data_IF_783339049344
#
_entry.id   IF_783339049344
#
_cell.length_a   1.000
_cell.length_b   1.000
_cell.length_c   1.000
_cell.angle_alpha   90.00
_cell.angle_beta   90.00
_cell.angle_gamma   90.00
#
_symmetry.space_group_name_H-M   'P 1'
#
loop_
_entity.id
_entity.type
_entity.pdbx_description
1 polymer ?
#
# COMPACT_ATOMS: atom_id res chain seq x y z
N UNK A 1 42.30 54.18 18.10
CA UNK A 1 42.45 53.50 19.34
C UNK A 1 42.75 52.20 18.53
N UNK A 2 43.70 51.19 19.53
CA UNK A 2 44.34 49.96 18.95
C UNK A 2 43.17 48.55 18.52
N UNK A 3 43.35 48.53 17.72
CA UNK A 3 42.80 47.16 17.71
C UNK A 3 42.90 46.07 18.86
N UNK A 4 42.30 44.89 18.27
CA UNK A 4 42.81 43.64 19.08
C UNK A 4 42.12 42.27 18.34
N UNK A 5 42.34 41.24 17.60
CA UNK A 5 42.14 40.57 17.21
C UNK A 5 42.52 38.92 18.35
N UNK A 6 41.74 38.34 18.35
CA UNK A 6 42.48 37.22 19.65
C UNK A 6 41.79 35.70 18.70
N UNK A 7 42.93 35.48 18.37
CA UNK A 7 42.31 33.90 17.43
C UNK A 7 42.79 33.20 18.94
N UNK A 8 42.31 32.05 19.10
CA UNK A 8 42.52 30.98 19.79
C UNK A 8 41.84 29.87 19.25
N UNK A 9 42.62 28.71 18.58
CA UNK A 9 42.36 27.12 18.35
C UNK A 9 42.96 26.42 19.47
N UNK A 10 42.87 25.07 19.70
CA UNK A 10 42.01 23.81 19.44
C UNK A 10 41.86 23.43 20.43
N UNK A 11 41.22 22.43 21.19
CA UNK A 11 41.43 21.29 21.97
C UNK A 11 40.15 19.99 21.61
N UNK A 12 40.96 18.92 21.78
CA UNK A 12 40.59 17.86 20.98
C UNK A 12 39.84 17.12 22.06
N UNK A 13 38.94 15.71 21.93
CA UNK A 13 38.60 14.77 21.99
C UNK A 13 38.29 14.44 23.35
N UNK A 14 36.54 13.95 23.27
CA UNK A 14 35.88 13.30 24.92
C UNK A 14 34.86 12.51 24.18
N UNK A 15 34.48 11.27 24.59
CA UNK A 15 33.72 10.58 24.46
C UNK A 15 32.49 11.07 25.67
N UNK A 16 31.53 10.78 25.56
CA UNK A 16 30.26 10.71 26.11
C UNK A 16 29.02 10.53 25.56
N UNK A 17 28.54 9.10 25.89
CA UNK A 17 27.19 8.82 25.46
C UNK A 17 25.92 9.51 25.47
N UNK A 18 25.29 9.55 24.68
CA UNK A 18 24.03 10.00 24.83
C UNK A 18 22.64 9.37 25.37
N UNK A 19 22.56 9.20 26.56
CA UNK A 19 21.17 8.86 26.92
C UNK A 19 19.67 9.16 25.71
N UNK A 20 19.41 8.12 25.44
CA UNK A 20 17.56 8.71 24.87
C UNK A 20 16.89 8.65 25.79
N UNK A 21 16.41 9.90 26.17
CA UNK A 21 15.03 10.39 26.90
C UNK A 21 14.15 10.22 26.05
N UNK A 22 13.20 9.44 25.71
CA UNK A 22 11.92 9.45 25.37
C UNK A 22 11.25 10.66 26.12
N UNK A 23 10.56 11.71 25.23
CA UNK A 23 9.55 12.32 25.67
C UNK A 23 8.27 12.26 24.79
N UNK A 24 7.23 11.21 25.16
CA UNK A 24 6.00 10.96 25.07
C UNK A 24 5.14 12.24 24.51
N UNK A 25 4.96 12.31 23.08
CA UNK A 25 4.14 13.38 22.65
C UNK A 25 2.99 12.47 22.14
N UNK A 26 2.12 13.43 22.85
CA UNK A 26 0.38 13.00 22.42
C UNK A 26 0.14 13.30 20.70
N UNK A 27 0.56 13.14 19.86
CA UNK A 27 -0.31 13.40 18.52
C UNK A 27 -1.50 13.07 18.40
N UNK A 28 -1.87 14.56 17.97
CA UNK A 28 -3.59 14.95 17.60
C UNK A 28 -3.96 14.48 16.06
N UNK A 29 -4.44 14.31 15.72
CA UNK A 29 -4.77 13.59 14.07
C UNK A 29 -6.27 14.83 13.90
N UNK A 30 -5.80 15.29 13.41
CA UNK A 30 -6.71 15.95 12.47
C UNK A 30 -7.29 15.75 11.49
N UNK A 31 -8.66 15.06 11.20
CA UNK A 31 -9.30 14.36 10.09
C UNK A 31 -8.84 15.35 8.91
N UNK A 32 -8.67 15.27 7.70
CA UNK A 32 -8.42 15.56 6.29
C UNK A 32 -9.00 14.98 5.63
N UNK A 33 -10.44 15.74 5.41
CA UNK A 33 -11.88 15.12 4.77
C UNK A 33 -11.38 15.33 3.42
N UNK A 34 -11.43 14.48 2.92
CA UNK A 34 -11.46 14.22 1.29
C UNK A 34 -12.40 13.78 0.42
N UNK A 35 -13.17 15.42 -0.13
CA UNK A 35 -14.11 15.19 -0.94
C UNK A 35 -13.83 14.35 -2.28
N UNK A 36 -14.46 12.92 -2.43
CA UNK A 36 -14.74 12.55 -3.74
C UNK A 36 -14.86 13.99 -4.78
N UNK A 37 -14.13 14.16 -5.87
CA UNK A 37 -14.87 15.26 -7.12
C UNK A 37 -15.06 14.12 -8.08
N UNK A 38 -16.50 13.72 -8.48
CA UNK A 38 -16.96 13.19 -9.54
C UNK A 38 -16.40 13.86 -10.70
N UNK A 39 -16.03 12.91 -11.99
CA UNK A 39 -15.31 13.78 -12.81
C UNK A 39 -16.43 13.78 -13.88
N UNK A 40 -17.18 15.28 -14.39
CA UNK A 40 -18.03 15.16 -15.55
C UNK A 40 -16.79 14.68 -17.13
N UNK A 41 -17.16 13.99 -17.66
CA UNK A 41 -16.95 14.31 -19.23
C UNK A 41 -18.29 15.13 -19.80
N UNK A 42 -18.02 15.96 -20.70
CA UNK A 42 -19.49 16.59 -21.12
C UNK A 42 -19.04 16.01 -22.92
N UNK A 43 -19.93 15.50 -23.91
CA UNK A 43 -20.28 15.86 -25.23
C UNK A 43 -21.16 15.04 -25.51
N UNK A 44 -22.34 15.00 -26.12
CA UNK A 44 -23.08 15.81 -26.86
C UNK A 44 -23.69 15.59 -27.70
N UNK A 45 -25.20 16.20 -27.56
CA UNK A 45 -26.14 15.92 -28.74
C UNK A 45 -27.37 15.19 -28.67
N UNK A 46 -28.39 16.12 -28.66
CA UNK A 46 -30.00 15.32 -28.87
C UNK A 46 -30.84 14.44 -28.29
N UNK A 47 -31.95 14.46 -27.55
CA UNK A 47 -32.79 15.66 -28.50
C UNK A 47 -34.39 14.56 -27.98
N UNK A 48 -35.34 14.45 -27.34
CA UNK A 48 -36.45 14.10 -27.21
C UNK A 48 -37.16 13.92 -25.55
N UNK A 49 -38.36 15.00 -25.25
CA UNK A 49 -39.10 14.49 -24.23
C UNK A 49 -39.08 13.43 -23.07
N UNK A 50 -39.48 14.12 -21.95
CA UNK A 50 -40.26 13.81 -21.21
C UNK A 50 -40.81 12.23 -20.72
N UNK A 51 -40.34 12.17 -19.49
CA UNK A 51 -40.17 10.45 -18.87
C UNK A 51 -40.09 11.10 -17.05
N UNK A 52 -40.83 11.24 -16.58
CA UNK A 52 -40.63 12.02 -15.50
C UNK A 52 -40.59 10.27 -14.54
N UNK A 53 -39.02 10.39 -13.87
CA UNK A 53 -38.40 9.49 -13.10
C UNK A 53 -37.19 10.14 -12.19
N UNK A 54 -37.42 10.77 -11.22
CA UNK A 54 -36.32 11.55 -10.32
C UNK A 54 -36.36 10.19 -9.32
N UNK A 55 -35.12 9.59 -9.93
CA UNK A 55 -34.99 8.09 -8.38
C UNK A 55 -34.11 9.66 -7.27
N UNK A 56 -34.83 9.79 -6.52
CA UNK A 56 -34.03 10.59 -5.46
C UNK A 56 -33.26 9.51 -4.50
N UNK A 57 -31.67 10.06 -4.67
CA UNK A 57 -30.88 9.48 -3.80
C UNK A 57 -31.23 9.95 -2.72
N UNK A 58 -32.19 9.20 -1.57
CA UNK A 58 -32.06 9.25 -0.27
C UNK A 58 -30.97 10.26 0.67
N UNK A 59 -31.50 11.69 0.78
CA UNK A 59 -31.09 12.65 1.78
C UNK A 59 -30.07 11.87 3.08
N UNK A 60 -30.64 10.47 3.82
CA UNK A 60 -30.43 9.49 4.73
C UNK A 60 -28.78 8.82 4.26
N UNK A 61 -28.95 8.59 3.36
CA UNK A 61 -27.74 7.01 3.34
C UNK A 61 -26.11 7.86 3.34
N UNK A 62 -25.63 9.67 3.39
CA UNK A 62 -24.84 9.82 2.95
C UNK A 62 -24.55 9.97 4.85
N UNK A 63 -25.32 10.51 5.13
CA UNK A 63 -25.39 10.31 6.88
C UNK A 63 -25.08 9.56 7.52
N UNK A 64 -25.68 8.20 7.23
CA UNK A 64 -25.36 6.63 8.17
C UNK A 64 -24.06 6.44 7.21
N UNK A 65 -23.72 6.51 5.97
CA UNK A 65 -22.35 6.20 5.84
C UNK A 65 -21.49 6.56 6.25
N UNK A 66 -21.89 8.08 6.69
CA UNK A 66 -20.39 8.95 7.47
C UNK A 66 -20.24 7.97 8.83
N UNK A 67 -21.28 7.81 9.56
CA UNK A 67 -21.37 7.29 11.02
C UNK A 67 -20.52 6.28 11.06
N UNK A 68 -21.37 4.97 9.63
CA UNK A 68 -20.44 3.62 9.76
C UNK A 68 -19.13 3.54 9.11
N UNK A 69 -18.38 4.94 8.24
CA UNK A 69 -16.67 4.95 8.12
C UNK A 69 -16.28 5.46 9.23
N UNK A 70 -16.65 6.33 10.05
CA UNK A 70 -15.99 6.71 11.18
C UNK A 70 -16.27 5.43 12.38
N UNK A 71 -17.12 5.12 12.47
CA UNK A 71 -17.45 3.77 13.27
C UNK A 71 -16.62 2.61 13.49
N UNK A 72 -15.93 1.96 11.25
CA UNK A 72 -14.64 0.96 11.64
C UNK A 72 -13.57 1.66 11.29
N UNK A 73 -13.59 3.17 11.37
CA UNK A 73 -11.50 3.38 11.87
C UNK A 73 -11.18 3.27 13.32
N UNK A 74 -12.61 3.09 14.33
CA UNK A 74 -12.46 2.94 15.28
C UNK A 74 -11.77 1.49 15.89
N UNK A 75 -10.55 1.53 16.50
CA UNK A 75 -10.18 0.53 16.87
C UNK A 75 -11.46 -0.67 17.72
N UNK A 76 -11.18 -1.99 17.59
CA UNK A 76 -11.93 -2.69 18.15
C UNK A 76 -12.08 -2.69 19.66
N UNK A 77 -11.63 -2.40 20.46
CA UNK A 77 -12.15 -2.27 21.88
C UNK A 77 -12.62 -0.96 22.46
N UNK A 78 -12.97 0.04 21.59
CA UNK A 78 -13.64 1.10 21.47
C UNK A 78 -14.78 1.16 20.55
N UNK A 79 -14.83 0.22 19.70
CA UNK A 79 -16.27 -0.02 18.93
C UNK A 79 -17.56 0.04 19.52
N UNK A 80 -17.40 -0.61 20.40
CA UNK A 80 -18.82 -0.44 21.31
C UNK A 80 -19.44 0.80 21.59
N UNK A 81 -18.47 1.45 22.20
CA UNK A 81 -18.58 2.37 23.06
C UNK A 81 -19.05 3.63 21.79
N UNK A 82 -18.39 3.63 21.12
CA UNK A 82 -18.29 4.80 19.71
C UNK A 82 -19.65 4.39 18.84
N UNK A 83 -20.12 2.70 18.85
CA UNK A 83 -21.47 2.58 18.14
C UNK A 83 -22.36 3.29 19.28
N UNK A 84 -22.58 3.21 20.24
CA UNK A 84 -23.65 3.48 21.12
C UNK A 84 -23.53 5.24 20.96
N UNK A 85 -22.60 6.01 20.82
CA UNK A 85 -22.79 7.35 21.26
C UNK A 85 -23.09 7.74 19.83
N UNK A 86 -22.53 6.82 18.77
CA UNK A 86 -22.76 7.30 17.15
C UNK A 86 -24.46 7.18 16.88
N UNK A 87 -24.88 6.08 17.33
CA UNK A 87 -26.90 5.80 17.49
C UNK A 87 -27.54 6.77 18.28
N UNK A 88 -27.06 7.47 19.38
CA UNK A 88 -27.30 8.12 20.21
C UNK A 88 -27.70 9.54 19.65
N UNK A 89 -26.33 10.11 18.94
CA UNK A 89 -26.16 11.37 18.14
C UNK A 89 -27.45 10.91 16.83
N UNK A 90 -27.48 10.31 16.29
CA UNK A 90 -28.41 9.73 15.26
C UNK A 90 -29.55 9.85 15.72
N UNK A 91 -30.06 9.60 17.36
CA UNK A 91 -31.60 9.43 17.11
C UNK A 91 -31.99 11.18 17.84
N UNK A 92 -30.93 11.79 18.96
CA UNK A 92 -30.97 13.06 18.94
C UNK A 92 -31.15 14.26 17.76
N UNK A 93 -30.59 13.38 16.63
CA UNK A 93 -30.73 14.11 15.45
C UNK A 93 -32.20 14.09 14.92
N UNK A 94 -32.85 12.98 15.34
CA UNK A 94 -34.34 12.46 14.38
C UNK A 94 -34.48 11.98 13.50
N UNK A 95 -32.89 10.96 13.63
CA UNK A 95 -32.55 10.09 12.33
C UNK A 95 -32.34 8.82 12.86
N UNK A 96 -33.66 8.19 13.03
CA UNK A 96 -33.77 6.90 14.20
C UNK A 96 -33.31 5.51 12.62
N UNK A 97 -33.12 6.04 11.60
CA UNK A 97 -32.70 5.13 10.73
C UNK A 97 -31.81 4.64 10.78
N UNK A 98 -30.98 5.65 10.41
CA UNK A 98 -29.92 5.73 10.86
C UNK A 98 -28.98 5.22 12.16
N UNK A 99 -29.67 5.20 13.28
CA UNK A 99 -29.33 4.92 14.58
C UNK A 99 -29.66 3.63 14.51
N UNK A 100 -30.18 2.98 13.72
CA UNK A 100 -30.66 1.59 13.38
C UNK A 100 -29.52 1.08 12.83
N UNK A 101 -29.00 1.46 11.42
CA UNK A 101 -27.97 1.02 11.18
C UNK A 101 -26.64 1.13 11.22
N UNK A 102 -26.14 2.29 12.37
CA UNK A 102 -25.23 2.37 13.33
C UNK A 102 -25.50 0.83 14.35
N UNK A 103 -26.31 0.81 14.99
CA UNK A 103 -26.72 -0.45 16.34
C UNK A 103 -26.35 -2.16 15.38
N UNK A 104 -26.56 -2.28 13.71
CA UNK A 104 -27.01 -3.47 13.58
C UNK A 104 -25.09 -3.61 12.74
N UNK A 105 -24.29 -2.48 13.04
CA UNK A 105 -22.57 -2.41 12.79
C UNK A 105 -22.25 -3.88 13.54
N UNK A 106 -21.57 -4.41 12.73
CA UNK A 106 -20.84 -5.57 13.57
C UNK A 106 -18.81 -5.49 14.00
N UNK A 107 -18.77 -5.55 15.26
CA UNK A 107 -17.57 -5.00 15.58
C UNK A 107 -16.29 -5.73 15.16
N UNK A 108 -15.43 -5.50 14.15
CA UNK A 108 -14.65 -5.86 13.17
C UNK A 108 -13.35 -6.44 13.93
N UNK A 109 -13.01 -7.78 13.75
CA UNK A 109 -11.83 -8.50 14.47
C UNK A 109 -10.58 -7.76 14.36
N UNK A 110 -9.52 -7.58 14.57
CA UNK A 110 -8.12 -6.82 14.80
C UNK A 110 -7.85 -6.71 13.45
N UNK A 111 -7.59 -8.01 13.00
CA UNK A 111 -7.24 -7.95 11.36
C UNK A 111 -7.71 -6.90 10.13
N UNK A 112 -9.22 -7.32 10.48
CA UNK A 112 -10.06 -6.44 9.56
C UNK A 112 -10.50 -5.23 9.86
N UNK A 113 -9.89 -4.76 11.02
CA UNK A 113 -10.15 -3.03 11.31
C UNK A 113 -8.54 -2.93 10.63
N UNK A 114 -7.62 -3.54 11.08
CA UNK A 114 -6.24 -3.14 10.40
C UNK A 114 -6.19 -2.80 8.95
N UNK A 115 -6.68 -3.86 8.71
CA UNK A 115 -7.09 -4.19 6.89
C UNK A 115 -7.78 -2.76 6.30
N UNK A 116 -8.86 -2.23 6.95
CA UNK A 116 -9.84 -0.91 7.06
C UNK A 116 -8.62 0.06 7.30
N UNK A 117 -8.00 0.32 7.99
CA UNK A 117 -6.96 1.03 8.65
C UNK A 117 -6.03 1.63 7.25
N UNK A 118 -5.68 0.50 6.86
CA UNK A 118 -4.46 0.71 5.76
C UNK A 118 -5.13 1.47 4.60
N UNK A 119 -6.26 0.97 3.91
CA UNK A 119 -7.81 1.51 2.74
C UNK A 119 -7.65 3.04 2.94
N UNK A 120 -7.97 3.53 4.34
CA UNK A 120 -7.74 4.82 4.70
C UNK A 120 -6.77 5.76 4.91
N UNK A 121 -5.83 4.92 5.50
CA UNK A 121 -4.44 5.82 5.55
C UNK A 121 -3.35 5.82 4.47
N UNK A 122 -3.67 5.07 3.67
CA UNK A 122 -2.47 4.59 2.61
C UNK A 122 -3.96 4.45 1.18
N UNK A 123 -4.66 5.46 0.68
CA UNK A 123 -5.61 5.35 -0.32
C UNK A 123 -5.16 4.90 -1.49
N UNK A 124 -3.44 5.30 -2.03
CA UNK A 124 -3.08 4.97 -3.04
C UNK A 124 -2.28 3.79 -3.15
N UNK A 125 -1.55 3.48 -2.37
CA UNK A 125 -1.36 2.11 -2.24
C UNK A 125 -2.15 1.20 -2.51
N UNK A 126 -3.77 1.28 -1.96
CA UNK A 126 -4.73 0.66 -1.79
C UNK A 126 -5.33 0.47 -3.28
N UNK A 127 -5.13 1.90 -3.67
CA UNK A 127 -5.68 1.53 -5.06
C UNK A 127 -5.01 1.16 -6.25
N UNK A 128 -3.97 0.78 -6.20
CA UNK A 128 -2.92 0.10 -6.38
C UNK A 128 -2.70 -1.78 -6.32
N UNK A 129 -3.38 -2.22 -5.41
CA UNK A 129 -3.56 -3.45 -4.83
C UNK A 129 -4.91 -3.75 -6.03
N UNK A 130 -6.14 -3.10 -5.41
CA UNK A 130 -7.61 -3.34 -6.91
C UNK A 130 -7.13 -3.09 -7.69
N UNK A 131 -6.00 -2.20 -8.34
CA UNK A 131 -5.76 -2.47 -9.97
C UNK A 131 -4.65 -3.76 -10.14
N UNK A 132 -4.44 -3.86 -9.66
CA UNK A 132 -3.40 -5.18 -9.45
C UNK A 132 -4.13 -6.50 -9.63
N UNK A 133 -5.18 -6.53 -8.81
CA UNK A 133 -6.18 -7.65 -8.52
C UNK A 133 -7.05 -7.65 -9.56
N UNK A 134 -7.53 -6.54 -10.30
CA UNK A 134 -8.23 -6.95 -11.54
C UNK A 134 -7.40 -7.16 -12.49
N UNK A 135 -6.31 -6.48 -13.44
CA UNK A 135 -5.37 -7.09 -13.63
C UNK A 135 -5.17 -8.29 -13.93
N UNK A 136 -4.60 -8.70 -12.53
CA UNK A 136 -4.62 -10.39 -12.66
C UNK A 136 -6.08 -11.04 -13.13
N UNK A 137 -7.00 -11.47 -12.57
CA UNK A 137 -8.36 -11.73 -12.47
C UNK A 137 -8.36 -11.78 -14.17
N UNK A 138 -8.06 -10.33 -14.86
CA UNK A 138 -8.15 -10.69 -16.31
C UNK A 138 -7.35 -11.77 -16.74
N UNK A 139 -6.04 -11.73 -16.27
CA UNK A 139 -5.26 -12.62 -17.24
C UNK A 139 -5.34 -13.90 -17.30
N UNK A 140 -5.87 -14.29 -16.03
CA UNK A 140 -6.16 -15.73 -15.55
C UNK A 140 -7.15 -15.98 -16.40
N UNK A 141 -7.98 -15.34 -16.73
CA UNK A 141 -9.03 -15.53 -17.71
C UNK A 141 -8.54 -16.28 -19.16
N UNK A 142 -7.67 -15.67 -19.91
CA UNK A 142 -6.72 -15.52 -20.68
C UNK A 142 -5.64 -16.57 -20.93
N UNK A 143 -5.68 -17.08 -19.87
CA UNK A 143 -4.39 -18.50 -19.82
C UNK A 143 -3.11 -18.25 -19.78
N UNK A 144 -2.71 -17.02 -19.95
CA UNK A 144 -1.10 -16.45 -20.60
C UNK A 144 -0.14 -16.98 -19.44
N UNK A 145 0.83 -17.73 -19.78
CA UNK A 145 1.85 -18.38 -19.42
C UNK A 145 2.77 -17.39 -19.25
N UNK A 146 2.98 -16.40 -19.03
CA UNK A 146 3.60 -15.13 -18.68
C UNK A 146 3.74 -15.17 -17.12
N UNK A 147 2.55 -15.83 -16.10
CA UNK A 147 1.75 -15.39 -15.20
C UNK A 147 3.17 -16.09 -13.62
N UNK A 148 3.62 -17.00 -13.97
CA UNK A 148 4.25 -17.45 -12.83
C UNK A 148 5.49 -16.46 -12.15
N UNK A 149 5.79 -15.95 -12.63
CA UNK A 149 7.07 -14.47 -12.36
C UNK A 149 6.44 -13.64 -11.95
N UNK A 150 4.81 -13.27 -12.11
CA UNK A 150 4.04 -12.52 -10.81
C UNK A 150 4.07 -12.59 -9.62
N UNK A 151 3.48 -14.18 -9.13
CA UNK A 151 3.41 -14.66 -8.15
C UNK A 151 3.98 -14.05 -7.51
N UNK A 152 5.70 -14.32 -7.37
CA UNK A 152 6.62 -13.77 -6.29
C UNK A 152 6.76 -12.25 -5.93
N UNK A 153 6.45 -11.67 -7.14
CA UNK A 153 6.49 -10.16 -6.94
C UNK A 153 5.32 -9.62 -6.19
N UNK A 154 4.11 -10.40 -6.42
CA UNK A 154 2.68 -10.39 -5.40
C UNK A 154 2.38 -10.26 -4.38
N UNK A 155 3.16 -11.40 -3.48
CA UNK A 155 3.62 -12.01 -2.39
C UNK A 155 4.42 -10.80 -1.67
N UNK A 156 5.63 -10.29 -1.99
CA UNK A 156 6.39 -9.11 -1.81
C UNK A 156 5.57 -8.00 -1.57
N UNK A 157 4.40 -7.60 -2.47
CA UNK A 157 3.45 -6.51 -2.10
C UNK A 157 2.75 -6.79 -1.04
N UNK A 158 2.00 -7.49 -0.95
CA UNK A 158 1.11 -7.93 0.06
C UNK A 158 2.06 -8.36 1.52
N UNK A 159 3.26 -8.79 1.46
CA UNK A 159 3.63 -8.73 2.81
C UNK A 159 4.53 -7.06 2.91
N UNK A 160 4.69 -6.53 2.13
CA UNK A 160 4.85 -5.08 2.46
C UNK A 160 3.52 -3.92 3.22
N UNK A 161 2.60 -4.66 2.16
CA UNK A 161 1.18 -4.36 2.62
C UNK A 161 0.87 -4.22 4.06
N UNK A 162 1.05 -5.90 4.51
CA UNK A 162 0.27 -6.05 5.63
C UNK A 162 1.16 -5.38 6.53
N UNK A 163 2.89 -5.22 6.29
CA UNK A 163 3.63 -4.48 7.31
C UNK A 163 3.32 -3.26 7.84
N UNK A 164 2.94 -2.62 6.86
CA UNK A 164 2.02 -1.37 6.58
C UNK A 164 1.22 -0.99 7.92
N UNK A 165 0.37 -2.16 7.29
CA UNK A 165 -1.10 -1.94 8.57
C UNK A 165 -0.57 -2.23 9.87
N UNK A 166 0.13 -3.12 9.92
CA UNK A 166 1.14 -3.56 11.42
C UNK A 166 1.49 -2.19 11.91
N UNK A 167 2.15 -1.36 11.52
CA UNK A 167 3.00 -0.37 11.72
C UNK A 167 1.95 0.91 11.82
N UNK A 168 0.78 0.76 11.01
CA UNK A 168 -0.44 1.75 11.08
C UNK A 168 -1.34 1.69 12.74
N UNK A 169 -1.20 0.12 13.10
CA UNK A 169 -2.14 -0.10 14.25
C UNK A 169 -0.94 -0.05 15.17
N UNK A 170 0.03 -0.34 15.18
CA UNK A 170 0.81 -0.09 16.56
C UNK A 170 1.04 1.74 16.79
N UNK A 171 1.28 2.47 15.71
CA UNK A 171 1.08 3.61 15.70
C UNK A 171 -0.43 4.58 15.92
N UNK A 172 -1.61 3.45 16.37
CA UNK A 172 -3.00 3.71 16.58
C UNK A 172 -2.67 2.84 17.97
N UNK A 173 -1.60 2.52 18.91
CA UNK A 173 -1.65 1.83 20.11
C UNK A 173 -1.74 0.58 19.92
N UNK A 174 -2.38 -0.51 19.32
CA UNK A 174 -3.00 -1.92 18.99
C UNK A 174 -1.61 -2.82 18.02
N UNK A 175 -0.58 -2.70 18.67
CA UNK A 175 0.35 -4.03 17.80
C UNK A 175 -0.06 -5.48 17.40
N UNK A 176 -0.20 -5.76 16.44
CA UNK A 176 -0.26 -7.08 15.75
C UNK A 176 0.30 -7.77 16.16
N UNK A 177 -0.16 -9.07 16.81
CA UNK A 177 0.79 -10.38 16.73
C UNK A 177 1.21 -10.69 15.15
N UNK A 178 2.00 -12.18 15.29
CA UNK A 178 2.64 -12.64 14.37
C UNK A 178 1.11 -13.09 12.97
N UNK A 179 0.46 -13.45 13.82
CA UNK A 179 -1.20 -14.38 14.03
C UNK A 179 -1.85 -13.77 12.97
N UNK A 180 -2.14 -12.36 13.79
CA UNK A 180 -3.14 -11.43 13.73
C UNK A 180 -2.68 -10.89 11.68
N UNK A 181 -0.99 -10.70 12.20
CA UNK A 181 -0.48 -9.92 10.56
C UNK A 181 -0.96 -10.92 9.59
N UNK A 182 -0.69 -12.27 9.53
CA UNK A 182 -0.64 -13.25 8.91
C UNK A 182 -2.29 -13.48 8.35
N UNK A 183 -3.28 -13.16 9.10
CA UNK A 183 -4.76 -12.80 8.95
C UNK A 183 -4.84 -11.64 7.97
N UNK A 184 -4.16 -10.72 7.93
CA UNK A 184 -4.31 -9.21 7.18
C UNK A 184 -3.42 -10.04 5.82
N UNK A 185 -2.55 -10.23 5.84
CA UNK A 185 -1.93 -10.96 4.82
C UNK A 185 -2.72 -11.49 3.80
N UNK A 186 -3.99 -12.55 4.50
CA UNK A 186 -4.96 -13.40 3.33
C UNK A 186 -5.79 -12.76 3.35
N UNK A 187 -6.44 -11.45 3.83
CA UNK A 187 -7.14 -10.46 3.33
C UNK A 187 -6.69 -9.64 2.16
N UNK A 188 -5.32 -9.63 1.99
CA UNK A 188 -5.22 -8.78 1.24
C UNK A 188 -4.96 -10.02 -0.26
N UNK A 189 -4.84 -10.80 -0.05
CA UNK A 189 -4.74 -12.11 -1.10
C UNK A 189 -5.99 -12.06 -1.21
N UNK A 190 -6.89 -12.50 -0.66
CA UNK A 190 -7.88 -12.56 -1.15
C UNK A 190 -8.65 -11.05 -2.18
N UNK A 191 -8.34 -10.12 -1.44
CA UNK A 191 -8.45 -8.92 -2.75
C UNK A 191 -7.85 -8.92 -3.74
N UNK A 192 -6.84 -9.52 -4.02
CA UNK A 192 -6.26 -9.76 -5.19
C UNK A 192 -6.77 -10.89 -5.90
N UNK A 193 -7.20 -12.07 -5.58
CA UNK A 193 -7.64 -13.63 -5.96
C UNK A 193 -9.41 -13.14 -6.82
N UNK A 194 -9.81 -12.25 -5.61
CA UNK A 194 -11.53 -12.66 -6.07
C UNK A 194 -11.95 -10.98 -5.92
N UNK A 195 -12.90 -10.80 -6.46
CA UNK A 195 -13.32 -9.72 -7.12
C UNK A 195 -14.55 -9.33 -5.99
N UNK A 196 -15.19 -10.38 -5.37
CA UNK A 196 -16.10 -9.91 -4.47
C UNK A 196 -15.70 -9.53 -3.04
N UNK A 197 -14.10 -9.95 -2.79
CA UNK A 197 -13.58 -9.75 -1.83
C UNK A 197 -12.51 -8.24 -2.42
N UNK A 198 -12.82 -8.00 -3.16
CA UNK A 198 -11.92 -6.74 -3.39
C UNK A 198 -12.62 -5.59 -3.15
N UNK A 199 -14.06 -5.98 -3.51
CA UNK A 199 -15.63 -4.77 -3.64
C UNK A 199 -15.81 -4.82 -2.16
N UNK A 200 -15.53 -6.02 -1.50
CA UNK A 200 -16.13 -5.78 0.52
C UNK A 200 -15.13 -5.23 0.59
N UNK A 201 -13.83 -5.28 0.47
CA UNK A 201 -12.43 -4.46 0.96
C UNK A 201 -12.41 -2.91 0.65
N UNK A 202 -12.78 -2.52 -0.32
CA UNK A 202 -13.41 -1.56 -0.88
C UNK A 202 -13.69 -0.67 -0.08
N UNK A 203 -15.24 -0.72 0.23
CA UNK A 203 -15.87 -0.44 0.81
C UNK A 203 -15.18 0.16 2.49
N UNK A 204 -14.50 -0.40 2.75
CA UNK A 204 -13.55 0.16 4.26
C UNK A 204 -14.16 -0.33 5.24
N UNK A 205 -15.23 -1.47 5.61
CA UNK A 205 -16.30 -1.73 6.33
C UNK A 205 -16.42 -3.12 6.94
N UNK A 206 -15.19 -3.65 6.69
CA UNK A 206 -14.84 -5.33 7.14
C UNK A 206 -14.85 -5.35 8.62
N UNK A 207 -15.60 -6.48 8.76
CA UNK A 207 -15.74 -6.75 9.98
C UNK A 207 -15.36 -8.68 10.72
N UNK A 208 -15.31 -9.34 9.55
CA UNK A 208 -14.03 -10.42 9.67
C UNK A 208 -12.69 -10.28 8.69
N UNK A 209 -11.43 -11.09 8.74
CA UNK A 209 -10.91 -11.16 8.02
C UNK A 209 -11.38 -12.06 6.72
N UNK A 210 -11.16 -11.32 5.73
CA UNK A 210 -11.55 -12.99 4.16
C UNK A 210 -10.25 -13.51 3.96
N UNK A 211 -10.54 -14.89 3.65
CA UNK A 211 -9.69 -15.62 3.01
C UNK A 211 -9.73 -16.37 1.57
N UNK A 212 -8.49 -16.07 0.48
CA UNK A 212 -8.65 -16.23 -0.77
C UNK A 212 -9.32 -17.68 -1.03
N UNK A 213 -10.36 -17.82 -2.33
CA UNK A 213 -10.39 -18.70 -2.40
C UNK A 213 -9.37 -20.02 -3.52
N UNK A 214 -9.72 -21.23 -3.05
CA UNK A 214 -8.82 -22.32 -3.07
C UNK A 214 -8.10 -22.54 -4.74
N UNK A 215 -8.88 -22.38 -5.88
CA UNK A 215 -8.55 -22.07 -7.06
C UNK A 215 -7.50 -21.42 -7.32
N UNK A 216 -7.02 -20.12 -6.68
CA UNK A 216 -6.45 -18.81 -6.82
C UNK A 216 -4.94 -19.62 -5.70
N UNK A 217 -4.08 -20.32 -6.29
CA UNK A 217 -2.73 -20.63 -5.68
C UNK A 217 -2.22 -19.18 -5.26
N UNK A 218 -2.99 -18.38 -3.91
CA UNK A 218 -2.21 -17.72 -3.11
C UNK A 218 -1.94 -18.73 -2.32
N UNK A 219 -0.41 -19.36 -2.26
CA UNK A 219 -0.86 -20.77 -1.97
C UNK A 219 -1.04 -21.18 -0.49
N UNK A 220 -1.36 -22.18 -0.33
CA UNK A 220 -1.47 -23.01 0.60
C UNK A 220 -0.69 -22.48 2.06
N UNK A 221 -1.77 -21.32 3.26
CA UNK A 221 -1.92 -21.27 4.25
C UNK A 221 -2.32 -22.38 4.89
N UNK A 222 -2.47 -23.53 4.91
CA UNK A 222 -2.74 -24.86 5.22
C UNK A 222 -1.30 -25.89 5.18
N UNK A 223 -0.64 -25.26 6.63
CA UNK A 223 0.24 -26.54 6.78
C UNK A 223 -0.35 -27.49 7.31
N UNK A 224 -0.09 -28.80 6.80
CA UNK A 224 -0.84 -30.46 7.26
C UNK A 224 0.01 -30.38 8.82
N UNK A 225 -0.95 -30.99 9.72
CA UNK A 225 -0.38 -31.38 10.80
C UNK A 225 0.82 -32.47 11.09
N UNK A 226 1.60 -32.39 11.53
CA UNK A 226 3.07 -33.20 11.87
C UNK A 226 1.84 -34.73 12.26
N UNK A 227 2.46 -35.83 11.46
CA UNK A 227 1.57 -36.52 12.11
C UNK A 227 2.55 -37.44 13.09
N UNK A 228 2.71 -37.88 14.35
CA UNK A 228 3.33 -38.32 14.99
C UNK A 228 4.06 -39.67 14.82
N UNK A 229 5.30 -39.82 14.34
CA UNK A 229 6.11 -41.26 14.31
C UNK A 229 6.51 -41.52 15.77
N UNK A 230 5.59 -42.91 16.30
CA UNK A 230 6.07 -43.36 17.26
C UNK A 230 7.10 -44.53 17.32
N UNK A 231 7.83 -44.17 18.88
CA UNK A 231 9.06 -44.83 19.35
C UNK A 231 8.33 -46.57 19.24
N UNK A 232 9.52 -47.29 18.70
CA UNK A 232 9.35 -48.66 19.09
C UNK A 232 10.74 -48.80 19.52
N UNK A 233 10.68 -49.34 20.34
CA UNK A 233 11.85 -49.84 21.50
C UNK A 233 10.91 -51.45 21.84
N UNK A 234 12.24 -52.12 21.27
CA UNK A 234 12.32 -53.67 21.89
C UNK A 234 13.62 -54.02 21.31
N UNK A 235 14.87 -54.26 22.01
CA UNK A 235 15.34 -54.99 23.43
C UNK A 235 14.59 -56.49 23.15
N UNK A 236 15.72 -57.54 23.05
CA UNK A 236 15.85 -59.00 23.47
C UNK A 236 16.29 -60.07 22.73
N UNK A 237 17.52 -59.75 23.27
CA UNK A 237 17.97 -61.30 24.38
C UNK A 237 18.47 -62.76 23.47
N UNK A 238 19.21 -63.39 23.35
CA UNK A 238 20.70 -63.48 23.42
C UNK A 238 21.28 -65.20 23.25
N UNK A 239 22.75 -64.79 23.31
CA UNK A 239 23.36 -66.48 23.46
C UNK A 239 23.24 -67.54 22.03
N UNK A 240 24.22 -68.47 22.02
CA UNK A 240 25.78 -68.83 22.71
C UNK A 240 26.81 -68.83 22.02
N UNK A 241 27.82 -68.66 22.59
CA UNK A 241 29.44 -69.23 22.06
C UNK A 241 29.10 -70.76 21.43
N UNK A 242 30.42 -71.00 20.86
CA UNK A 242 30.99 -71.89 19.92
C UNK A 242 32.30 -71.76 19.45
N UNK A 243 33.54 -72.03 20.12
CA UNK A 243 34.87 -72.26 19.65
C UNK A 243 34.95 -74.47 20.02
N UNK A 244 35.45 -74.73 18.87
CA UNK A 244 37.07 -74.93 18.80
C UNK A 244 37.88 -74.80 17.49
N UNK A 245 38.78 -74.28 17.63
CA UNK A 245 40.42 -75.60 17.77
C UNK A 245 40.58 -76.19 16.35
N UNK A 246 41.91 -75.75 16.04
CA UNK A 246 43.19 -76.39 14.97
C UNK A 246 43.01 -76.75 13.68
N UNK A 247 43.83 -76.35 12.94
CA UNK A 247 44.24 -76.56 11.18
C UNK A 247 44.32 -77.88 11.16
N UNK A 248 44.70 -77.98 9.98
CA UNK A 248 45.59 -78.19 8.83
C UNK A 248 45.35 -77.51 7.61
N UNK A 249 46.80 -77.60 6.91
CA UNK A 249 46.89 -77.22 5.69
C UNK A 249 46.66 -78.00 4.75
N UNK A 250 45.28 -77.56 3.40
CA UNK A 250 46.10 -78.05 2.18
C UNK A 250 45.63 -76.53 1.45
N UNK A 251 46.71 -76.01 0.18
CA UNK A 251 46.02 -75.56 -1.21
C UNK A 251 46.75 -74.02 -1.58
N UNK A 252 48.05 -74.14 -1.13
CA UNK A 252 48.55 -72.83 -2.23
C UNK A 252 48.43 -73.33 -3.38
N UNK A 253 47.81 -72.94 -4.25
CA UNK A 253 47.45 -72.52 -5.60
C UNK A 253 46.12 -71.83 -6.21
N UNK A 254 46.01 -70.98 -5.57
CA UNK A 254 44.73 -70.06 -6.18
C UNK A 254 45.31 -68.75 -5.71
N UNK A 255 46.42 -68.13 -5.29
CA UNK A 255 46.83 -67.19 -4.35
C UNK A 255 47.17 -66.11 -5.85
N UNK A 256 47.42 -66.74 -6.70
CA UNK A 256 47.67 -65.62 -8.19
C UNK A 256 46.42 -65.22 -9.04
N UNK A 257 45.46 -66.00 -9.02
CA UNK A 257 44.26 -65.97 -9.24
C UNK A 257 43.22 -64.72 -8.33
N UNK A 258 43.57 -64.77 -7.34
CA UNK A 258 43.03 -64.14 -6.41
C UNK A 258 43.76 -62.66 -6.18
N UNK A 259 45.25 -62.35 -6.30
CA UNK A 259 46.10 -61.23 -6.15
C UNK A 259 45.35 -60.64 -8.06
N UNK A 260 45.26 -61.17 -8.89
CA UNK A 260 45.05 -60.51 -10.34
C UNK A 260 43.44 -59.73 -9.97
N UNK A 261 42.61 -60.41 -9.77
CA UNK A 261 41.10 -60.18 -8.85
C UNK A 261 40.86 -59.02 -8.32
N UNK A 262 42.04 -59.11 -7.29
CA UNK A 262 41.90 -57.54 -6.36
C UNK A 262 42.36 -56.48 -7.17
N UNK A 263 43.81 -57.02 -7.97
CA UNK A 263 44.01 -55.93 -8.83
C UNK A 263 42.80 -55.42 -9.40
N UNK A 264 41.99 -55.81 -10.12
CA UNK A 264 41.30 -55.49 -11.26
C UNK A 264 40.05 -54.70 -10.45
N UNK A 265 39.46 -55.31 -8.96
CA UNK A 265 38.74 -54.67 -8.67
C UNK A 265 38.77 -53.35 -8.03
N UNK A 266 40.34 -53.14 -7.69
CA UNK A 266 41.46 -51.85 -7.00
C UNK A 266 40.98 -51.05 -7.95
N UNK A 267 41.48 -51.29 -9.65
CA UNK A 267 41.76 -50.33 -10.99
C UNK A 267 40.11 -50.13 -11.35
N UNK A 268 39.11 -51.24 -10.80
CA UNK A 268 37.52 -50.75 -11.39
C UNK A 268 36.93 -49.53 -10.04
N UNK A 269 37.21 -49.52 -8.52
CA UNK A 269 37.22 -48.95 -7.74
C UNK A 269 37.84 -47.37 -8.21
N UNK A 270 39.06 -47.44 -8.49
CA UNK A 270 39.71 -45.71 -9.11
C UNK A 270 39.10 -45.54 -10.19
N UNK A 271 38.42 -46.19 -10.85
CA UNK A 271 37.65 -45.63 -12.22
C UNK A 271 36.77 -45.22 -11.82
N UNK A 272 35.66 -45.95 -11.12
CA UNK A 272 34.60 -45.61 -10.59
C UNK A 272 34.66 -43.80 -9.95
N UNK A 273 35.39 -43.94 -8.32
CA UNK A 273 36.28 -42.48 -8.02
C UNK A 273 36.45 -41.71 -8.74
N UNK A 274 37.22 -41.78 -10.28
CA UNK A 274 37.75 -40.70 -10.87
C UNK A 274 36.48 -40.32 -11.95
N UNK A 275 35.66 -41.13 -12.34
CA UNK A 275 34.18 -40.68 -13.09
C UNK A 275 32.89 -39.95 -11.98
N UNK A 276 33.03 -40.17 -10.64
CA UNK A 276 32.72 -39.75 -9.66
C UNK A 276 33.31 -37.81 -9.87
N UNK A 277 34.46 -37.96 -9.23
CA UNK A 277 35.10 -36.92 -9.59
C UNK A 277 34.99 -36.19 -11.00
N UNK A 278 34.63 -36.45 -11.91
CA UNK A 278 34.50 -35.75 -12.85
C UNK A 278 33.14 -35.15 -12.97
N UNK A 279 32.40 -36.30 -12.47
CA UNK A 279 30.73 -35.85 -12.60
C UNK A 279 30.41 -34.41 -11.41
N UNK A 280 31.29 -34.74 -10.27
CA UNK A 280 31.06 -33.53 -9.65
C UNK A 280 31.54 -32.63 -9.82
N UNK A 281 33.24 -32.10 -10.81
CA UNK A 281 33.38 -31.24 -11.17
C UNK A 281 32.61 -30.58 -12.06
N UNK A 282 32.11 -31.28 -12.78
CA UNK A 282 31.07 -30.92 -13.89
C UNK A 282 29.74 -30.00 -13.60
N UNK A 283 29.40 -30.53 -12.57
CA UNK A 283 28.23 -30.00 -11.78
C UNK A 283 28.33 -28.83 -11.04
N UNK A 284 29.71 -28.91 -10.46
CA UNK A 284 30.38 -27.65 -9.33
C UNK A 284 30.53 -26.96 -10.52
N UNK A 285 30.96 -26.67 -11.94
CA UNK A 285 31.27 -25.88 -13.04
C UNK A 285 29.52 -25.25 -13.27
N UNK A 286 28.99 -26.25 -14.01
CA UNK A 286 27.38 -25.91 -14.30
C UNK A 286 26.67 -24.83 -12.73
N UNK A 287 27.12 -25.14 -12.10
CA UNK A 287 26.28 -24.93 -10.65
C UNK A 287 27.31 -23.11 -10.45
N UNK A 288 28.31 -22.95 -10.91
CA UNK A 288 28.77 -22.02 -10.43
C UNK A 288 28.53 -20.95 -11.85
N UNK A 289 28.38 -21.40 -13.06
CA UNK A 289 27.97 -20.95 -13.97
C UNK A 289 26.36 -20.02 -13.82
N UNK A 290 25.71 -21.12 -13.34
CA UNK A 290 24.26 -20.49 -12.90
C UNK A 290 24.47 -19.31 -11.52
N UNK A 291 25.17 -19.95 -10.76
CA UNK A 291 25.23 -18.99 -10.24
C UNK A 291 25.72 -17.01 -10.58
N UNK A 292 27.28 -16.92 -11.41
CA UNK A 292 26.97 -16.00 -11.97
C UNK A 292 26.49 -15.43 -12.72
N UNK A 293 25.30 -16.26 -13.78
CA UNK A 293 24.32 -15.60 -14.33
C UNK A 293 23.32 -15.10 -13.66
N UNK A 294 22.61 -16.20 -12.90
CA UNK A 294 21.73 -15.52 -11.50
C UNK A 294 22.69 -13.64 -10.71
N UNK A 295 23.92 -14.27 -10.56
CA UNK A 295 24.38 -12.44 -9.93
C UNK A 295 24.29 -11.26 -11.21
N UNK A 296 24.79 -11.75 -12.02
CA UNK A 296 24.61 -11.08 -13.30
C UNK A 296 23.37 -10.28 -13.22
N UNK A 297 22.48 -11.14 -13.47
CA UNK A 297 20.71 -10.77 -13.51
C UNK A 297 20.07 -10.00 -12.53
N UNK A 298 20.77 -10.25 -10.90
CA UNK A 298 20.46 -9.31 -9.75
C UNK A 298 21.17 -7.92 -9.85
N UNK A 299 22.02 -7.88 -10.40
CA UNK A 299 22.90 -6.90 -10.55
C UNK A 299 22.11 -5.75 -11.92
N UNK A 300 21.95 -6.40 -12.67
CA UNK A 300 20.89 -5.62 -13.71
C UNK A 300 19.51 -5.20 -13.59
N UNK A 301 18.96 -5.94 -12.20
CA UNK A 301 17.71 -5.81 -11.82
C UNK A 301 18.34 -4.66 -10.81
N UNK A 302 19.26 -4.74 -9.77
CA UNK A 302 19.04 -3.29 -8.82
C UNK A 302 19.30 -1.89 -9.90
N UNK A 303 20.40 -2.36 -10.99
CA UNK A 303 20.37 -0.94 -11.83
C UNK A 303 19.25 -0.44 -12.00
N UNK A 304 18.06 -1.18 -12.61
CA UNK A 304 17.31 -0.68 -13.38
C UNK A 304 16.18 -0.46 -12.65
N UNK A 305 16.02 -0.58 -11.55
CA UNK A 305 15.16 -0.16 -9.93
C UNK A 305 15.90 0.60 -9.58
N UNK A 306 17.08 1.19 -9.45
CA UNK A 306 17.64 2.63 -9.38
C UNK A 306 17.29 3.68 -10.31
N UNK A 307 17.18 3.08 -11.30
CA UNK A 307 16.94 4.08 -12.31
C UNK A 307 15.74 4.05 -12.76
N UNK A 308 14.49 3.22 -11.91
CA UNK A 308 12.86 3.43 -11.64
C UNK A 308 12.95 4.64 -10.72
N UNK A 309 13.60 4.21 -9.82
CA UNK A 309 13.69 5.01 -8.26
C UNK A 309 13.85 6.82 -8.96
N UNK A 310 14.70 6.81 -9.49
CA UNK A 310 15.45 7.98 -9.78
C UNK A 310 14.09 8.65 -10.76
N UNK A 311 13.93 7.99 -11.75
CA UNK A 311 12.61 8.68 -12.87
C UNK A 311 11.49 8.67 -12.57
N UNK A 312 11.49 8.16 -11.25
CA UNK A 312 10.13 8.70 -10.00
C UNK A 312 9.87 9.59 -9.35
N UNK A 313 11.06 10.13 -8.38
CA UNK A 313 12.12 11.37 -7.73
C UNK A 313 11.38 12.68 -8.64
N UNK A 314 11.93 12.07 -9.75
CA UNK A 314 12.14 13.24 -11.04
C UNK A 314 10.62 13.66 -11.64
N UNK A 315 9.52 12.52 -11.79
CA UNK A 315 8.95 12.85 -11.68
C UNK A 315 7.64 13.77 -10.45
N UNK A 316 8.04 13.13 -9.31
CA UNK A 316 7.11 13.99 -8.31
C UNK A 316 7.73 15.18 -7.45
N UNK A 317 9.32 15.70 -8.20
CA UNK A 317 9.51 16.78 -8.17
C UNK A 317 8.71 18.04 -9.13
N UNK A 318 8.54 17.28 -10.44
CA UNK A 318 7.42 17.42 -11.75
C UNK A 318 6.18 17.92 -11.58
N UNK A 319 5.64 17.25 -10.31
CA UNK A 319 4.74 17.21 -10.20
C UNK A 319 4.46 18.70 -9.09
N UNK A 320 5.29 18.63 -7.90
CA UNK A 320 5.16 19.90 -7.10
C UNK A 320 5.55 21.05 -8.16
N UNK A 321 6.45 21.01 -9.02
CA UNK A 321 6.41 22.48 -9.26
C UNK A 321 5.42 22.89 -10.33
N UNK A 322 4.81 21.92 -10.77
CA UNK A 322 3.32 22.10 -11.84
C UNK A 322 2.52 23.00 -10.65
N UNK A 323 2.50 22.11 -9.12
CA UNK A 323 1.34 22.59 -8.56
C UNK A 323 1.52 24.08 -7.94
N UNK A 324 3.16 24.49 -7.80
CA UNK A 324 2.79 26.12 -7.54
C UNK A 324 3.20 26.72 -8.63
N UNK A 325 3.19 26.64 -10.07
CA UNK A 325 2.86 27.08 -10.59
C UNK A 325 1.71 27.53 -10.99
N UNK A 326 0.32 26.02 -10.94
CA UNK A 326 -0.76 26.98 -10.52
C UNK A 326 -1.23 27.50 -9.75
N UNK A 327 -0.59 27.30 -8.26
CA UNK A 327 -1.27 28.25 -7.31
C UNK A 327 -0.91 29.46 -7.95
N UNK A 328 0.64 29.63 -7.74
CA UNK A 328 0.75 31.02 -8.67
C UNK A 328 0.09 31.86 -9.68
N UNK A 329 -0.47 30.94 -11.14
CA UNK A 329 -1.12 31.26 -11.70
C UNK A 329 -2.60 31.57 -11.25
N UNK A 330 -3.30 30.88 -10.33
CA UNK A 330 -4.39 31.01 -9.78
C UNK A 330 -4.46 32.39 -8.42
N UNK A 331 -3.30 32.79 -8.25
CA UNK A 331 -3.18 33.90 -7.31
C UNK A 331 -3.55 35.16 -8.46
N UNK A 332 -2.39 35.19 -9.61
CA UNK A 332 -2.81 36.40 -10.19
C UNK A 332 -4.14 36.62 -10.84
N UNK A 333 -4.80 35.44 -11.62
CA UNK A 333 -5.91 35.28 -11.72
C UNK A 333 -7.13 35.80 -11.23
N UNK A 334 -6.69 35.79 -9.96
CA UNK A 334 -7.60 36.12 -8.52
C UNK A 334 -7.38 37.95 -8.64
N UNK A 335 -6.23 38.48 -8.89
CA UNK A 335 -5.69 39.21 -8.44
C UNK A 335 -6.30 40.60 -9.71
N UNK A 336 -6.07 39.90 -11.16
CA UNK A 336 -6.36 40.86 -12.70
C UNK A 336 -7.79 40.91 -12.38
N UNK A 337 -8.54 39.82 -11.82
CA UNK A 337 -10.06 39.68 -11.41
C UNK A 337 -10.77 41.22 -10.57
N UNK A 338 -9.77 41.17 -9.72
CA UNK A 338 -10.28 42.09 -8.87
C UNK A 338 -9.61 43.52 -9.42
N UNK A 339 -8.99 43.43 -9.85
CA UNK A 339 -8.21 44.86 -10.93
C UNK A 339 -9.40 45.38 -11.58
N UNK A 340 -10.03 44.36 -12.27
CA UNK A 340 -10.68 44.15 -13.38
C UNK A 340 -12.11 44.88 -12.96
N UNK A 341 -12.85 44.62 -11.79
CA UNK A 341 -13.63 44.74 -10.95
C UNK A 341 -13.95 46.50 -10.29
N UNK A 342 -12.58 46.76 -9.81
CA UNK A 342 -12.44 48.24 -10.12
C UNK A 342 -12.59 49.02 -10.59
N UNK A 343 -11.95 48.79 -11.69
CA UNK A 343 -11.79 49.28 -13.07
C UNK A 343 -12.97 49.47 -13.95
N UNK A 344 -13.93 49.19 -13.54
CA UNK A 344 -15.11 48.78 -14.07
C UNK A 344 -16.25 49.55 -13.30
N UNK A 345 -16.21 49.30 -11.97
CA UNK A 345 -16.83 50.36 -10.88
C UNK A 345 -16.49 51.48 -10.79
N UNK A 346 -15.21 52.32 -11.11
CA UNK A 346 -14.74 52.86 -11.56
C UNK A 346 -15.20 53.72 -12.59
N UNK A 347 -15.30 53.26 -13.54
CA UNK A 347 -15.73 53.45 -15.23
C UNK A 347 -17.24 53.70 -14.65
N UNK A 348 -18.03 52.66 -14.10
CA UNK A 348 -19.34 53.07 -13.68
C UNK A 348 -19.81 54.34 -12.85
N UNK A 349 -18.75 54.60 -12.02
CA UNK A 349 -19.02 55.80 -10.77
C UNK A 349 -18.35 57.10 -11.82
N UNK A 350 -17.89 57.20 -12.99
CA UNK A 350 -17.15 58.43 -13.15
C UNK A 350 -18.39 58.42 -14.77
N UNK A 351 -19.24 57.43 -15.22
CA UNK A 351 -20.32 57.82 -16.11
C UNK A 351 -21.23 58.61 -15.51
N UNK A 352 -22.03 57.90 -14.41
CA UNK A 352 -22.68 58.61 -13.48
C UNK A 352 -22.16 60.07 -13.22
N UNK A 353 -20.92 59.71 -12.49
CA UNK A 353 -20.96 61.44 -12.54
C UNK A 353 -20.86 62.62 -13.37
N UNK A 354 -20.42 61.97 -15.02
CA UNK A 354 -20.54 62.61 -15.98
C UNK A 354 -21.90 62.92 -16.18
N UNK A 355 -22.85 62.14 -16.06
CA UNK A 355 -24.19 61.89 -17.01
C UNK A 355 -25.29 63.43 -15.84
N UNK A 356 -24.57 63.23 -14.67
CA UNK A 356 -24.90 64.16 -13.60
C UNK A 356 -24.91 66.04 -13.98
N UNK A 357 -23.22 65.62 -14.00
CA UNK A 357 -22.53 67.12 -14.52
C UNK A 357 -23.17 67.49 -15.76
N UNK A 358 -23.22 66.76 -16.82
CA UNK A 358 -24.15 67.44 -18.05
C UNK A 358 -25.51 68.05 -18.01
N UNK A 359 -26.25 67.15 -17.02
CA UNK A 359 -27.59 67.73 -16.24
C UNK A 359 -27.22 68.93 -15.62
N UNK A 360 -26.60 69.06 -14.60
CA UNK A 360 -26.29 70.45 -14.00
C UNK A 360 -25.93 71.38 -14.93
N UNK A 361 -24.93 70.81 -15.84
CA UNK A 361 -24.42 72.38 -17.03
C UNK A 361 -25.67 72.57 -17.55
N UNK A 362 -26.89 71.46 -18.05
CA UNK A 362 -27.89 72.22 -19.10
C UNK A 362 -29.08 72.94 -18.08
N UNK A 363 -29.42 72.67 -17.10
CA UNK A 363 -30.14 73.01 -15.98
C UNK A 363 -29.37 74.49 -15.77
N UNK A 364 -28.35 74.95 -15.42
CA UNK A 364 -27.24 75.94 -15.92
C UNK A 364 -27.71 77.06 -16.75
N UNK A 365 -27.19 76.23 -18.23
CA UNK A 365 -27.65 77.00 -19.45
C UNK A 365 -29.17 77.44 -19.63
N UNK A 366 -30.18 76.93 -19.49
CA UNK A 366 -31.50 76.89 -19.27
C UNK A 366 -31.76 78.03 -18.40
N UNK A 367 -31.14 78.50 -17.19
CA UNK A 367 -31.37 79.53 -16.22
C UNK A 367 -30.93 80.50 -16.76
N UNK A 368 -29.50 80.61 -17.48
CA UNK A 368 -28.95 81.62 -18.45
C UNK A 368 -30.10 82.10 -18.89
N UNK A 369 -30.49 81.13 -20.10
CA UNK A 369 -31.29 81.88 -21.10
C UNK A 369 -32.88 82.41 -20.56
N UNK A 370 -33.21 81.91 -19.27
CA UNK A 370 -34.49 82.70 -18.75
C UNK A 370 -34.12 83.97 -17.73
N UNK A 371 -32.90 84.21 -17.40
CA UNK A 371 -32.20 85.64 -16.94
C UNK A 371 -32.08 86.38 -18.23
N UNK A 372 -31.64 86.65 -19.08
CA UNK A 372 -31.23 87.04 -20.15
C UNK A 372 -32.64 87.03 -21.37
N UNK A 373 -33.77 87.18 -21.62
CA UNK A 373 -34.79 86.61 -23.01
C UNK A 373 -33.91 88.20 -23.59
N UNK A 374 -33.83 87.05 -25.05
CA UNK A 374 -33.80 88.14 -26.28
C UNK A 374 -34.35 89.09 -26.53
N UNK A 375 -33.88 90.12 -26.54
CA UNK A 375 -35.18 91.80 -26.38
C UNK A 375 -36.05 91.41 -27.41
N UNK A 376 -37.07 91.88 -26.94
CA UNK A 376 -38.29 92.39 -28.06
C UNK A 376 -37.82 93.53 -28.57
#
# INVERSE_FOLDING_TARGET
>A
MRAFRVRRAPVRAGQGGRAYRVRRGTVRWSLVSVQRRSARRADGGSGGRAGSGAGGADPGTGTADTALDELYATPPPRFVARREELAAEARTAGRAADARLVQQARRPTLAAWAANLLLRSRPEESARLLELGRALRAAYRTLDAAELKSLTAQRRLVTALARQAADLADAAGHPLSAAVRQEVESTLGAVLADEESADRWAAGRLHTALTPPSAFPVGDLAAPPPAPVREGREEGRAARRGKPADRPAVRARHDRAGDELAGDELAARRRARQERLDRARKAAEEAARHRSAARAEAAQADTALDRARERHEEARQRVTEARRRLDEARTEARRADREQRRAENRQRTAAHALTEAEQTAREAERAVRRADPPGR
#
